data_IF_345499635484
#
_entry.id   IF_345499635484
#
_cell.length_a   1.000
_cell.length_b   1.000
_cell.length_c   1.000
_cell.angle_alpha   90.00
_cell.angle_beta   90.00
_cell.angle_gamma   90.00
#
_symmetry.space_group_name_H-M   'P 1'
#
loop_
_entity.id
_entity.type
_entity.pdbx_description
1 polymer ?
#
# COMPACT_ATOMS: atom_id res chain seq x y z
N UNK A 1 19.80 17.16 33.80
CA UNK A 1 19.01 18.06 34.32
C UNK A 1 17.52 18.27 33.77
N UNK A 2 16.43 17.49 33.26
CA UNK A 2 15.73 17.68 32.61
C UNK A 2 15.05 19.45 32.60
N UNK A 3 15.37 20.64 31.58
CA UNK A 3 14.21 21.55 31.19
C UNK A 3 12.67 20.51 30.60
N UNK A 4 12.36 20.86 32.05
CA UNK A 4 10.49 20.95 31.73
C UNK A 4 10.08 21.84 31.55
N UNK A 5 9.45 22.50 30.25
CA UNK A 5 8.84 23.76 30.25
C UNK A 5 7.85 23.75 31.42
N UNK A 6 7.56 24.50 31.75
CA UNK A 6 6.37 24.56 32.97
C UNK A 6 5.06 24.48 31.71
N UNK A 7 3.95 23.92 32.73
CA UNK A 7 2.87 24.13 32.03
C UNK A 7 1.86 25.10 31.66
N UNK A 8 2.03 26.18 31.57
CA UNK A 8 1.50 27.21 30.82
C UNK A 8 2.58 27.72 29.92
N UNK A 9 3.75 27.54 30.15
CA UNK A 9 4.63 27.71 28.21
C UNK A 9 3.76 26.92 27.49
N UNK A 10 3.47 25.54 28.00
CA UNK A 10 3.05 24.45 26.81
C UNK A 10 1.75 24.90 26.73
N UNK A 11 0.82 25.38 26.99
CA UNK A 11 -0.94 26.12 27.30
C UNK A 11 -0.79 27.30 25.95
N UNK A 12 0.33 28.22 26.41
CA UNK A 12 1.30 29.51 25.42
C UNK A 12 0.97 28.84 23.98
N UNK A 13 2.09 27.86 23.81
CA UNK A 13 2.52 27.28 22.74
C UNK A 13 1.56 26.74 21.58
N UNK A 14 0.79 25.99 22.49
CA UNK A 14 -0.51 25.03 21.86
C UNK A 14 -1.45 25.94 21.38
N UNK A 15 -1.75 27.61 22.24
CA UNK A 15 -2.29 28.50 21.31
C UNK A 15 -1.74 29.55 20.03
N UNK A 16 -0.53 29.42 20.19
CA UNK A 16 0.11 29.51 18.66
C UNK A 16 0.18 28.94 17.50
N UNK A 17 -0.22 27.47 17.91
CA UNK A 17 -0.79 26.71 16.27
C UNK A 17 -2.07 26.60 16.01
N UNK A 18 -3.04 27.38 17.06
CA UNK A 18 -4.25 27.21 16.39
C UNK A 18 -4.47 27.93 15.28
N UNK A 19 -3.63 29.72 15.21
CA UNK A 19 -4.27 30.06 13.94
C UNK A 19 -3.52 30.09 13.39
N UNK A 20 -2.19 29.17 13.01
CA UNK A 20 -1.97 29.06 11.39
C UNK A 20 -2.54 28.63 10.78
N UNK A 21 -2.73 29.69 9.20
CA UNK A 21 -3.36 29.19 8.44
C UNK A 21 -3.43 27.92 7.77
N UNK A 22 -3.54 26.43 7.79
CA UNK A 22 -3.42 25.45 7.21
C UNK A 22 -4.14 25.48 6.03
N UNK A 23 -3.10 25.58 4.73
CA UNK A 23 -3.48 25.76 3.99
C UNK A 23 -4.11 24.12 3.18
N UNK A 24 -5.37 24.31 3.17
CA UNK A 24 -5.98 22.51 2.77
C UNK A 24 -5.38 22.47 1.36
N UNK A 25 -4.92 21.96 1.33
CA UNK A 25 -4.17 20.68 0.43
C UNK A 25 -5.45 19.87 0.01
N UNK A 26 -5.66 19.79 -1.03
CA UNK A 26 -6.90 18.76 -1.42
C UNK A 26 -7.17 17.55 -0.48
N UNK A 27 -7.79 18.14 0.73
CA UNK A 27 -8.19 16.26 1.45
C UNK A 27 -9.07 15.46 0.26
N UNK A 28 -8.25 14.61 0.48
CA UNK A 28 -8.81 13.31 -0.12
C UNK A 28 -9.75 12.77 0.64
N UNK A 29 -11.13 12.96 -0.28
CA UNK A 29 -12.17 12.54 0.15
C UNK A 29 -12.55 10.77 0.92
N UNK A 30 -11.63 10.98 2.10
CA UNK A 30 -11.67 9.79 2.85
C UNK A 30 -13.53 9.69 3.80
N UNK A 31 -14.63 9.22 2.82
CA UNK A 31 -15.88 8.57 2.93
C UNK A 31 -15.49 7.51 4.19
N UNK A 32 -14.61 6.89 3.84
CA UNK A 32 -14.80 5.65 5.06
C UNK A 32 -13.21 5.70 6.01
N UNK A 33 -13.26 5.00 6.87
CA UNK A 33 -12.17 5.03 8.27
C UNK A 33 -12.29 3.55 8.58
N UNK A 34 -11.47 2.29 8.38
CA UNK A 34 -11.60 1.12 9.19
C UNK A 34 -10.90 0.64 10.08
N UNK A 35 -11.15 0.77 11.03
CA UNK A 35 -10.22 0.40 12.37
C UNK A 35 -10.14 -0.90 12.52
N UNK A 36 -8.89 -1.48 12.69
CA UNK A 36 -8.02 -2.92 13.12
C UNK A 36 -7.23 -2.89 13.88
N UNK A 37 -7.93 -4.13 15.01
CA UNK A 37 -6.99 -4.61 15.69
C UNK A 37 -5.74 -5.64 15.52
N UNK A 38 -4.60 -5.40 15.52
CA UNK A 38 -3.64 -6.04 14.65
C UNK A 38 -2.81 -6.39 16.47
N UNK A 39 -2.08 -7.85 16.99
CA UNK A 39 -1.05 -7.94 17.72
C UNK A 39 0.43 -7.39 17.75
N UNK A 40 0.76 -6.40 18.82
CA UNK A 40 2.13 -6.49 18.55
C UNK A 40 3.34 -6.57 17.63
N UNK A 41 3.54 -7.88 17.81
CA UNK A 41 4.23 -9.08 16.74
C UNK A 41 3.89 -8.67 14.92
N UNK A 42 2.23 -8.69 14.79
CA UNK A 42 1.53 -8.37 13.66
C UNK A 42 1.99 -7.42 12.66
N UNK A 43 1.96 -6.05 13.72
CA UNK A 43 1.65 -4.71 13.23
C UNK A 43 3.53 -4.20 12.89
N UNK A 44 4.60 -4.77 13.64
CA UNK A 44 5.62 -4.56 13.16
C UNK A 44 6.22 -5.33 11.97
N UNK A 45 5.64 -6.53 11.49
CA UNK A 45 5.89 -7.69 10.27
C UNK A 45 5.47 -6.60 9.39
N UNK A 46 3.82 -5.99 9.55
CA UNK A 46 3.18 -5.03 8.92
C UNK A 46 4.11 -3.69 8.13
N UNK A 47 4.78 -2.87 9.12
CA UNK A 47 5.89 -2.25 9.15
C UNK A 47 6.82 -2.15 8.62
N UNK A 48 7.37 -3.19 8.87
CA UNK A 48 8.57 -3.90 8.09
C UNK A 48 8.33 -4.05 6.57
N UNK A 49 7.08 -4.46 6.21
CA UNK A 49 7.34 -5.39 4.92
C UNK A 49 6.74 -3.83 3.77
N UNK A 50 6.09 -2.97 4.92
CA UNK A 50 5.87 -1.49 4.20
C UNK A 50 7.01 -0.76 4.10
N UNK A 51 7.79 -0.65 4.65
CA UNK A 51 9.29 -0.10 4.95
C UNK A 51 10.51 -0.97 3.44
N UNK A 52 10.19 -2.31 3.54
CA UNK A 52 11.14 -2.76 2.28
C UNK A 52 10.21 -2.35 1.11
N UNK A 53 9.21 -2.61 0.65
CA UNK A 53 8.33 -2.13 -0.52
C UNK A 53 8.95 -0.25 -0.34
N UNK A 54 8.75 1.03 0.25
CA UNK A 54 9.04 1.79 0.04
C UNK A 54 7.81 2.77 -0.45
N UNK A 55 6.82 2.46 0.28
CA UNK A 55 5.67 3.02 0.28
C UNK A 55 5.25 3.08 1.66
N UNK A 56 3.97 4.12 2.08
CA UNK A 56 3.58 4.15 3.51
C UNK A 56 2.68 3.13 4.01
N UNK A 57 2.84 3.05 5.54
CA UNK A 57 2.06 2.02 5.74
C UNK A 57 0.43 2.19 5.49
N UNK A 58 0.24 2.97 4.88
CA UNK A 58 -1.67 3.12 4.68
C UNK A 58 -1.72 3.11 3.32
N UNK A 59 -1.00 2.94 2.40
CA UNK A 59 -0.77 2.68 0.92
C UNK A 59 -0.66 1.21 1.39
N UNK A 60 0.11 0.48 1.66
CA UNK A 60 0.39 -0.55 1.45
C UNK A 60 -0.47 -1.67 2.13
N UNK A 61 -1.36 -1.41 3.47
CA UNK A 61 -2.51 -1.82 4.07
C UNK A 61 -3.64 -1.77 3.03
N UNK A 62 -3.79 -0.59 2.21
CA UNK A 62 -4.69 -0.63 1.42
C UNK A 62 -4.63 -1.71 -0.25
N UNK A 63 -3.20 -1.45 -0.61
CA UNK A 63 -2.49 -2.69 -1.44
C UNK A 63 -3.05 -4.09 -1.19
N UNK A 64 -2.80 -4.57 0.08
CA UNK A 64 -2.63 -5.64 0.50
C UNK A 64 -4.31 -6.14 0.42
N UNK A 65 -5.17 -5.13 1.23
CA UNK A 65 -6.48 -5.81 1.18
C UNK A 65 -7.17 -5.72 0.23
N UNK A 66 -6.96 -4.43 -0.93
CA UNK A 66 -6.95 -4.73 -2.57
C UNK A 66 -6.81 -6.30 -3.13
N UNK A 67 -5.44 -6.50 -3.05
CA UNK A 67 -5.14 -8.07 -3.32
C UNK A 67 -5.84 -9.26 -2.74
N UNK A 68 -5.84 -9.15 -1.29
CA UNK A 68 -6.72 -10.13 -0.33
C UNK A 68 -8.52 -10.26 -1.21
N UNK A 69 -8.65 -8.86 -1.16
CA UNK A 69 -10.31 -8.87 -1.72
C UNK A 69 -10.54 -9.60 -3.41
N UNK A 70 -9.32 -9.43 -4.13
CA UNK A 70 -9.19 -9.92 -5.42
C UNK A 70 -8.18 -11.04 -5.86
N UNK A 71 -8.62 -12.59 -4.94
CA UNK A 71 -8.06 -13.96 -4.70
C UNK A 71 -7.56 -14.20 -6.18
N UNK A 72 -6.14 -13.53 -6.76
CA UNK A 72 -6.06 -13.75 -7.86
C UNK A 72 -5.73 -15.57 -7.37
N UNK A 73 -6.31 -16.37 -8.44
CA UNK A 73 -6.14 -17.50 -8.72
C UNK A 73 -4.67 -17.75 -9.58
N UNK A 74 -4.02 -18.01 -8.84
CA UNK A 74 -2.65 -18.06 -9.70
C UNK A 74 -2.76 -19.63 -10.20
N UNK A 75 -3.02 -20.32 -9.88
CA UNK A 75 -3.67 -21.48 -11.06
C UNK A 75 -3.72 -21.22 -12.33
N UNK A 76 -5.17 -20.44 -12.17
CA UNK A 76 -5.83 -20.14 -13.36
C UNK A 76 -4.97 -18.83 -14.32
N UNK A 77 -4.13 -18.09 -13.39
CA UNK A 77 -3.08 -17.13 -14.16
C UNK A 77 -2.34 -17.85 -14.84
N UNK A 78 -1.40 -19.28 -14.01
CA UNK A 78 -0.12 -20.00 -14.52
C UNK A 78 -0.47 -20.54 -16.45
N UNK A 79 -2.03 -21.26 -15.78
CA UNK A 79 -2.63 -21.88 -16.56
C UNK A 79 -2.67 -21.21 -18.11
N UNK A 80 -3.21 -20.03 -17.67
CA UNK A 80 -3.07 -18.24 -18.75
C UNK A 80 -2.15 -17.87 -19.96
N UNK A 81 -0.79 -18.37 -18.94
CA UNK A 81 0.04 -17.58 -19.33
C UNK A 81 1.21 -18.58 -19.89
N UNK A 82 0.85 -20.08 -19.51
CA UNK A 82 1.20 -20.84 -20.48
C UNK A 82 0.32 -21.29 -21.57
N UNK A 83 -1.00 -20.96 -21.68
CA UNK A 83 -1.53 -20.94 -22.93
C UNK A 83 -0.58 -19.86 -24.09
N UNK A 84 -0.70 -18.64 -23.20
CA UNK A 84 -0.27 -17.98 -24.36
C UNK A 84 1.01 -18.02 -24.97
N UNK A 85 2.05 -18.74 -23.84
CA UNK A 85 3.47 -18.63 -24.63
C UNK A 85 3.22 -20.29 -25.89
N UNK A 86 2.53 -20.99 -25.43
CA UNK A 86 2.50 -22.23 -26.63
C UNK A 86 1.74 -21.76 -27.95
N UNK A 87 0.50 -20.44 -27.64
CA UNK A 87 0.09 -19.78 -29.01
C UNK A 87 1.31 -19.06 -29.71
N UNK A 88 1.99 -17.99 -28.72
CA UNK A 88 3.26 -17.58 -29.15
C UNK A 88 4.18 -18.29 -29.54
N UNK A 89 4.82 -19.54 -29.89
CA UNK A 89 5.58 -20.57 -30.01
C UNK A 89 4.25 -20.63 -31.20
N UNK A 90 3.50 -21.61 -31.58
CA UNK A 90 3.18 -22.02 -32.81
C UNK A 90 2.45 -20.89 -33.73
N UNK A 91 2.40 -19.66 -33.41
CA UNK A 91 2.99 -18.92 -34.17
C UNK A 91 3.92 -18.31 -35.40
N UNK A 92 5.11 -18.54 -34.46
CA UNK A 92 6.72 -18.03 -34.34
C UNK A 92 6.84 -19.56 -35.65
N UNK A 93 6.41 -20.60 -35.05
CA UNK A 93 6.61 -21.78 -36.04
C UNK A 93 6.07 -21.41 -37.55
N UNK A 94 4.67 -21.49 -37.44
CA UNK A 94 3.61 -20.35 -38.64
C UNK A 94 4.53 -19.39 -39.72
N UNK A 95 5.26 -18.47 -38.81
CA UNK A 95 5.96 -17.71 -39.56
C UNK A 95 7.14 -17.99 -40.29
N UNK A 96 7.77 -19.00 -39.43
CA UNK A 96 9.59 -19.50 -40.13
C UNK A 96 9.11 -20.83 -40.81
N UNK A 97 7.60 -21.05 -41.12
CA UNK A 97 7.14 -22.07 -42.44
C UNK A 97 7.76 -23.33 -41.97
N UNK A 98 7.60 -23.97 -40.46
CA UNK A 98 8.21 -24.86 -39.79
C UNK A 98 6.84 -25.78 -39.79
N UNK A 99 5.99 -25.46 -40.44
CA UNK A 99 4.79 -26.58 -40.23
C UNK A 99 4.12 -26.62 -41.64
N UNK A 100 4.77 -28.33 -42.27
CA UNK A 100 4.25 -28.80 -43.44
C UNK A 100 2.67 -29.63 -42.79
#
# INVERSE_FOLDING_TARGET
MSDYLSRDDRAALEAEFDDLPVEAGTAADVSIVISVRLRGDELAAVERAASVAGVPLSTFIRQAALGAANPLDVRAASARAEAIQNEARKLIALLHGEVA
#
